data_IF_002236110131
#
_entry.id   IF_002236110131
#
_cell.length_a   1.000
_cell.length_b   1.000
_cell.length_c   1.000
_cell.angle_alpha   90.00
_cell.angle_beta   90.00
_cell.angle_gamma   90.00
#
_symmetry.space_group_name_H-M   'P 1'
#
loop_
_entity.id
_entity.type
_entity.pdbx_description
1 polymer ?
#
# COMPACT_ATOMS: atom_id res chain seq x y z
N UNK A 1 -15.46 30.28 39.78
CA UNK A 1 -14.95 28.86 40.05
C UNK A 1 -15.54 27.12 39.57
N UNK A 2 -17.04 27.42 39.50
CA UNK A 2 -17.51 26.20 39.09
C UNK A 2 -17.57 25.99 37.12
N UNK A 3 -17.00 27.10 36.44
CA UNK A 3 -16.85 27.46 34.54
C UNK A 3 -15.63 26.63 34.75
N UNK A 4 -14.58 26.83 35.95
CA UNK A 4 -13.06 26.03 35.46
C UNK A 4 -12.82 24.55 35.65
N UNK A 5 -14.14 24.11 36.63
CA UNK A 5 -13.62 23.03 36.94
C UNK A 5 -14.84 21.92 35.81
N UNK A 6 -15.79 22.49 34.98
CA UNK A 6 -16.51 22.39 33.83
C UNK A 6 -15.87 22.30 32.91
N UNK A 7 -14.77 22.97 32.49
CA UNK A 7 -13.97 22.88 31.16
C UNK A 7 -12.90 21.71 31.45
N UNK A 8 -12.33 21.73 33.24
CA UNK A 8 -11.43 20.37 33.23
C UNK A 8 -12.38 19.52 33.24
N UNK A 9 -13.71 18.96 33.36
CA UNK A 9 -13.96 17.85 33.47
C UNK A 9 -14.29 17.53 31.82
N UNK A 10 -14.81 18.54 31.18
CA UNK A 10 -15.07 18.32 29.45
C UNK A 10 -13.77 17.65 28.54
N UNK A 11 -12.82 18.44 29.23
CA UNK A 11 -11.37 18.13 28.55
C UNK A 11 -10.37 16.64 28.83
N UNK A 12 -10.89 15.95 30.25
CA UNK A 12 -10.89 14.82 30.97
C UNK A 12 -12.14 13.66 30.22
N UNK A 13 -13.25 14.19 29.93
CA UNK A 13 -13.72 13.47 29.10
C UNK A 13 -13.69 13.14 27.85
N UNK A 14 -13.26 14.47 26.89
CA UNK A 14 -12.54 14.44 25.96
C UNK A 14 -11.50 13.48 25.37
N UNK A 15 -10.56 13.80 26.73
CA UNK A 15 -9.25 12.96 26.41
C UNK A 15 -9.49 11.37 26.65
N UNK A 16 -10.13 10.60 27.50
CA UNK A 16 -10.59 9.91 27.56
C UNK A 16 -11.23 8.71 26.96
N UNK A 17 -12.44 9.47 26.21
CA UNK A 17 -13.24 9.26 24.60
C UNK A 17 -12.00 8.90 23.45
N UNK A 18 -11.12 10.12 23.47
CA UNK A 18 -9.97 9.68 22.48
C UNK A 18 -9.02 8.49 23.05
N UNK A 19 -8.80 7.80 23.95
CA UNK A 19 -8.02 6.93 24.15
C UNK A 19 -8.89 5.42 24.11
N UNK A 20 -9.99 5.77 24.09
CA UNK A 20 -11.03 4.26 23.76
C UNK A 20 -10.83 4.08 22.28
N UNK A 21 -10.84 5.37 21.60
CA UNK A 21 -10.85 5.27 19.92
C UNK A 21 -9.40 4.76 19.77
N UNK A 22 -8.17 4.02 20.59
CA UNK A 22 -7.16 3.54 19.60
C UNK A 22 -7.32 2.10 19.26
N UNK A 23 -7.54 1.93 17.69
CA UNK A 23 -7.71 1.03 16.77
C UNK A 23 -6.70 0.23 17.44
N UNK A 24 -6.65 -1.47 18.42
CA UNK A 24 -5.73 -2.30 18.46
C UNK A 24 -5.08 -2.55 16.81
N UNK A 25 -4.45 -2.20 16.66
CA UNK A 25 -3.99 -2.50 15.62
C UNK A 25 -2.78 -3.91 16.02
N UNK A 26 -3.36 -4.79 15.56
CA UNK A 26 -3.11 -6.37 15.82
C UNK A 26 -2.47 -6.42 14.57
N UNK A 27 -1.16 -6.66 14.55
CA UNK A 27 0.00 -6.27 13.67
C UNK A 27 -0.12 -7.80 12.84
N UNK A 28 -0.17 -7.74 11.49
CA UNK A 28 -0.64 -8.89 11.23
C UNK A 28 0.61 -10.16 11.16
N UNK A 29 0.55 -11.11 10.79
CA UNK A 29 0.69 -12.41 11.25
C UNK A 29 2.31 -12.74 9.77
N UNK A 30 2.73 -13.02 9.60
CA UNK A 30 3.76 -13.85 8.56
C UNK A 30 3.34 -14.43 7.51
N UNK A 31 1.92 -15.16 8.09
CA UNK A 31 1.27 -16.19 7.87
C UNK A 31 0.03 -15.57 7.12
N UNK A 32 -0.49 -14.53 7.73
CA UNK A 32 -1.67 -13.48 7.39
C UNK A 32 -1.32 -12.63 6.11
N UNK A 33 -0.09 -12.15 6.04
CA UNK A 33 0.95 -11.88 5.01
C UNK A 33 0.88 -12.32 3.74
N UNK A 34 1.22 -13.37 3.79
CA UNK A 34 1.84 -13.96 2.96
C UNK A 34 0.62 -14.66 2.50
N UNK A 35 -0.56 -15.32 3.06
CA UNK A 35 -1.81 -15.41 2.42
C UNK A 35 -2.39 -14.48 1.41
N UNK A 36 -2.28 -13.49 2.58
CA UNK A 36 -3.30 -12.11 1.97
C UNK A 36 -2.37 -11.59 0.36
N UNK A 37 -0.51 -11.70 0.23
CA UNK A 37 0.05 -11.68 -1.01
C UNK A 37 -0.29 -12.37 -2.01
N UNK A 38 -0.72 -13.86 -1.49
CA UNK A 38 -0.70 -14.90 -2.39
C UNK A 38 -2.25 -14.87 -3.14
N UNK A 39 -3.14 -14.10 -2.39
CA UNK A 39 -4.89 -14.35 -2.58
C UNK A 39 -4.79 -12.57 -3.58
N UNK A 40 -4.06 -11.22 -3.20
CA UNK A 40 -3.69 -10.46 -4.04
C UNK A 40 -3.62 -10.86 -5.14
N UNK A 41 -1.94 -11.52 -5.47
CA UNK A 41 -1.27 -12.02 -6.49
C UNK A 41 -2.45 -12.89 -7.67
N UNK A 42 -3.23 -13.59 -7.02
CA UNK A 42 -4.27 -14.49 -7.74
C UNK A 42 -5.45 -13.48 -8.26
N UNK A 43 -6.05 -12.65 -7.56
CA UNK A 43 -7.38 -11.12 -7.72
C UNK A 43 -6.32 -10.72 -9.05
N UNK A 44 -5.11 -10.13 -9.07
CA UNK A 44 -4.92 -9.17 -10.30
C UNK A 44 -4.58 -9.98 -11.10
N UNK A 45 -4.20 -11.41 -11.61
CA UNK A 45 -4.04 -11.88 -12.90
C UNK A 45 -5.21 -12.34 -12.97
N UNK A 46 -6.53 -12.08 -11.88
CA UNK A 46 -7.77 -12.98 -12.80
C UNK A 46 -8.27 -11.32 -13.26
N UNK A 47 -7.89 -10.21 -12.59
CA UNK A 47 -8.42 -8.96 -13.31
C UNK A 47 -7.66 -8.41 -15.14
N UNK A 48 -6.96 -8.80 -14.67
CA UNK A 48 -5.69 -8.76 -16.27
C UNK A 48 -4.89 -9.57 -16.01
N UNK A 49 -4.88 -10.31 -17.46
CA UNK A 49 -3.69 -10.72 -18.15
C UNK A 49 -2.64 -10.59 -18.00
N UNK A 50 -2.53 -9.30 -18.75
CA UNK A 50 -0.90 -8.48 -18.81
C UNK A 50 -0.89 -8.01 -17.90
N UNK A 51 -0.93 -7.95 -16.29
CA UNK A 51 -0.25 -7.86 -15.30
C UNK A 51 0.35 -8.90 -14.83
N UNK A 52 -0.32 -10.43 -15.12
CA UNK A 52 0.07 -11.39 -14.82
C UNK A 52 1.10 -11.33 -15.39
N UNK A 53 1.81 -11.76 -16.59
CA UNK A 53 2.82 -11.90 -17.56
C UNK A 53 3.76 -10.49 -16.91
N UNK A 54 3.41 -9.29 -16.88
CA UNK A 54 4.06 -8.33 -16.00
C UNK A 54 5.12 -9.07 -14.44
N UNK A 55 4.01 -9.48 -13.82
CA UNK A 55 4.25 -10.03 -12.30
C UNK A 55 5.34 -11.80 -12.37
N UNK A 56 5.21 -12.40 -13.80
CA UNK A 56 6.14 -13.25 -13.90
C UNK A 56 7.28 -12.99 -14.35
N UNK A 57 7.15 -11.89 -15.08
CA UNK A 57 8.52 -11.34 -15.44
C UNK A 57 9.45 -10.26 -14.24
N UNK A 58 8.83 -9.94 -13.78
CA UNK A 58 9.53 -8.80 -12.32
C UNK A 58 10.16 -9.71 -11.58
N UNK A 59 11.90 -9.14 -11.31
CA UNK A 59 12.92 -9.32 -10.36
C UNK A 59 12.08 -10.13 -8.99
N UNK A 60 11.56 -8.95 -8.76
CA UNK A 60 10.74 -9.16 -7.15
C UNK A 60 9.39 -8.35 -7.50
N UNK A 61 8.51 -9.04 -6.47
CA UNK A 61 7.02 -8.61 -6.07
C UNK A 61 7.00 -8.47 -4.71
N UNK A 62 6.49 -6.90 -4.71
CA UNK A 62 5.86 -6.35 -3.28
C UNK A 62 5.01 -6.23 -2.92
N UNK A 63 3.97 -6.63 -2.29
CA UNK A 63 2.32 -6.77 -2.24
C UNK A 63 2.07 -6.32 -0.55
N UNK A 64 1.45 -5.47 -1.08
CA UNK A 64 0.44 -5.06 0.22
C UNK A 64 -1.18 -5.88 0.15
N UNK A 65 -1.84 -6.97 0.52
CA UNK A 65 -2.53 -7.43 0.30
C UNK A 65 -3.83 -6.42 0.88
N UNK A 66 -3.49 -5.74 1.65
CA UNK A 66 -4.75 -5.03 2.68
C UNK A 66 -3.90 -3.46 3.26
N UNK A 67 -4.29 -2.70 1.74
CA UNK A 67 -4.02 -1.23 2.45
C UNK A 67 -5.01 -0.10 2.92
N UNK A 68 -5.44 0.01 4.10
CA UNK A 68 -6.78 0.85 4.32
C UNK A 68 -5.87 2.23 4.18
N UNK A 69 -7.22 2.95 3.44
CA UNK A 69 -7.31 4.62 3.32
C UNK A 69 -8.30 4.94 4.43
N UNK A 70 -8.07 5.82 5.40
CA UNK A 70 -9.28 6.55 6.47
C UNK A 70 -8.78 8.26 6.05
N UNK A 71 -9.89 8.67 6.08
CA UNK A 71 -9.39 10.07 6.32
C UNK A 71 -11.24 10.86 6.09
N UNK A 72 -11.02 12.27 6.37
CA UNK A 72 -12.17 13.08 6.32
C UNK A 72 -11.48 14.11 6.12
N UNK A 73 -11.51 14.53 4.70
CA UNK A 73 -10.09 16.45 4.38
C UNK A 73 -8.87 15.68 4.36
N UNK A 74 -8.18 15.36 5.32
CA UNK A 74 -6.84 14.68 5.63
C UNK A 74 -6.73 13.18 6.06
N UNK A 75 -6.52 12.44 5.39
CA UNK A 75 -6.31 10.96 5.70
C UNK A 75 -4.93 10.30 5.65
N UNK A 76 -4.93 9.07 6.31
CA UNK A 76 -3.65 8.18 6.10
C UNK A 76 -3.57 6.80 5.55
N UNK A 77 -2.95 6.48 5.13
CA UNK A 77 -2.82 4.87 4.53
C UNK A 77 -2.06 4.37 4.95
N UNK A 78 -2.09 2.60 5.02
CA UNK A 78 -1.43 1.94 6.18
C UNK A 78 -1.60 0.81 5.47
N UNK A 79 -0.82 -0.48 5.37
CA UNK A 79 -0.62 -1.60 4.95
C UNK A 79 0.28 -2.26 4.97
N UNK A 80 0.58 -3.54 5.65
CA UNK A 80 1.26 -4.66 5.58
C UNK A 80 2.06 -5.41 4.01
N UNK A 81 2.90 -5.77 4.13
CA UNK A 81 3.14 -6.79 2.76
C UNK A 81 4.63 -7.41 2.84
N UNK A 82 4.68 -8.00 1.94
CA UNK A 82 5.52 -9.04 1.51
C UNK A 82 6.32 -8.81 0.21
N UNK A 83 7.73 -9.14 0.18
CA UNK A 83 8.80 -8.89 -0.69
C UNK A 83 8.95 -10.17 -1.31
N UNK A 84 8.71 -10.58 -2.51
CA UNK A 84 9.10 -12.03 -2.89
C UNK A 84 9.37 -11.53 -4.19
N UNK A 85 10.28 -13.12 -4.01
CA UNK A 85 11.50 -12.93 -5.19
C UNK A 85 11.40 -14.39 -5.70
N UNK A 86 10.93 -14.82 -7.26
CA UNK A 86 10.56 -16.34 -7.36
C UNK A 86 9.94 -16.56 -6.48
N UNK A 87 8.57 -16.08 -6.29
CA UNK A 87 7.92 -16.19 -5.18
C UNK A 87 7.85 -16.77 -3.82
N UNK A 88 9.04 -16.60 -3.33
CA UNK A 88 9.50 -16.60 -2.37
C UNK A 88 9.57 -15.37 -1.12
N UNK A 89 9.16 -15.27 -0.03
CA UNK A 89 9.08 -13.97 0.27
C UNK A 89 10.15 -14.37 0.89
N UNK A 90 11.04 -13.07 0.97
CA UNK A 90 12.29 -12.74 1.41
C UNK A 90 12.67 -11.49 2.52
N UNK A 91 11.39 -10.50 3.10
CA UNK A 91 11.27 -9.90 3.86
C UNK A 91 9.71 -9.11 3.83
N UNK A 92 9.62 -8.36 5.24
CA UNK A 92 7.88 -7.60 5.27
C UNK A 92 8.56 -6.12 5.21
N UNK A 93 7.13 -5.35 4.85
CA UNK A 93 7.45 -3.98 4.97
C UNK A 93 5.88 -3.57 5.43
N UNK A 94 6.43 -2.15 5.30
CA UNK A 94 4.94 -1.32 5.51
C UNK A 94 4.71 -0.31 4.60
N UNK A 95 3.76 0.25 4.33
CA UNK A 95 3.43 1.00 3.52
C UNK A 95 2.58 2.40 4.32
N UNK A 96 3.16 3.26 4.57
CA UNK A 96 2.20 4.10 5.17
C UNK A 96 2.04 5.50 4.09
N UNK A 97 1.16 6.70 4.33
CA UNK A 97 1.10 7.62 3.68
C UNK A 97 -0.02 8.74 4.39
N UNK A 98 0.38 9.88 3.31
CA UNK A 98 -0.67 11.02 4.67
C UNK A 98 -1.49 11.25 2.69
N UNK A 99 -2.78 11.05 3.08
CA UNK A 99 -3.77 11.63 1.78
C UNK A 99 -4.31 12.82 2.19
N UNK A 100 -4.49 13.53 0.95
CA UNK A 100 -4.93 14.89 1.17
C UNK A 100 -7.04 14.54 -0.27
N UNK A 101 -7.67 14.54 0.38
CA UNK A 101 -8.77 14.44 -0.30
C UNK A 101 -10.30 15.09 0.33
N UNK A 102 -11.49 14.98 -0.42
CA UNK A 102 -12.81 15.54 0.22
C UNK A 102 -13.73 13.51 0.65
N UNK A 103 -12.83 12.79 0.53
CA UNK A 103 -13.72 11.64 0.98
C UNK A 103 -13.63 10.85 2.17
N UNK A 104 -15.14 11.13 2.77
CA UNK A 104 -14.90 10.75 3.96
C UNK A 104 -15.50 8.96 4.16
N UNK A 105 -14.41 8.24 4.86
CA UNK A 105 -14.72 7.00 5.18
C UNK A 105 -13.48 5.94 5.13
N UNK A 106 -13.24 4.75 4.95
CA UNK A 106 -12.36 3.69 4.89
C UNK A 106 -12.43 3.46 3.51
N UNK A 107 -11.49 3.40 2.60
CA UNK A 107 -11.26 2.50 1.70
C UNK A 107 -10.33 1.40 1.62
N UNK A 108 -10.60 0.33 1.23
CA UNK A 108 -9.79 -0.82 1.08
C UNK A 108 -9.34 -0.94 -0.35
N UNK A 109 -7.66 -1.22 -0.22
CA UNK A 109 -7.16 -1.36 -1.99
C UNK A 109 -5.80 -2.76 -1.56
N UNK A 110 -6.00 -2.85 -2.55
CA UNK A 110 -4.18 -3.87 -2.78
C UNK A 110 -3.55 -3.15 -3.47
N UNK A 111 -2.67 -3.59 -3.48
CA UNK A 111 -1.55 -2.29 -3.88
C UNK A 111 0.07 -3.57 -4.00
N UNK A 112 0.13 -3.57 -5.43
CA UNK A 112 1.47 -4.25 -6.00
C UNK A 112 2.51 -3.90 -7.02
N UNK A 113 3.88 -3.56 -6.20
CA UNK A 113 5.18 -3.10 -6.92
C UNK A 113 5.61 -3.76 -7.32
N UNK A 114 5.93 -3.78 -8.53
CA UNK A 114 7.04 -5.04 -9.59
C UNK A 114 8.41 -4.46 -9.90
N UNK A 115 9.27 -4.83 -8.95
CA UNK A 115 10.93 -5.04 -9.66
C UNK A 115 10.92 -5.01 -10.83
N UNK A 116 11.31 -4.33 -11.93
CA UNK A 116 11.54 -5.06 -13.67
C UNK A 116 13.24 -5.29 -13.52
N UNK A 117 13.71 -4.75 -13.13
CA UNK A 117 15.21 -4.45 -12.82
C UNK A 117 15.91 -4.78 -12.00
N UNK A 118 16.66 -5.43 -12.04
CA UNK A 118 18.12 -5.44 -10.39
C UNK A 118 18.59 -4.27 -9.62
N UNK A 119 18.48 -3.55 -10.46
CA UNK A 119 19.03 -2.01 -9.97
C UNK A 119 17.88 -1.40 -9.27
N UNK A 120 16.69 -1.54 -9.60
CA UNK A 120 15.44 -1.03 -9.01
C UNK A 120 15.23 -1.85 -7.51
N UNK A 121 15.31 -3.12 -7.73
CA UNK A 121 15.32 -4.03 -6.50
C UNK A 121 16.50 -3.43 -5.71
N UNK A 122 17.71 -3.52 -5.94
CA UNK A 122 19.15 -3.35 -4.92
C UNK A 122 19.13 -1.86 -4.73
N UNK A 123 18.65 -0.61 -5.38
CA UNK A 123 18.36 0.53 -4.23
C UNK A 123 17.14 0.47 -3.82
N UNK A 124 16.25 0.15 -3.51
CA UNK A 124 15.11 -0.54 -2.75
C UNK A 124 15.60 -1.26 -1.75
N UNK A 125 15.75 -2.18 -1.43
CA UNK A 125 16.79 -2.74 -0.36
C UNK A 125 17.68 -1.86 0.18
N UNK A 126 18.30 -1.41 -0.29
CA UNK A 126 19.34 -0.72 0.14
C UNK A 126 18.84 0.45 1.23
N UNK A 127 17.57 1.26 0.84
CA UNK A 127 17.04 2.68 1.55
C UNK A 127 16.61 2.11 2.74
N UNK A 128 17.26 2.97 4.02
CA UNK A 128 16.35 2.76 5.14
C UNK A 128 14.78 2.99 5.03
N UNK A 129 14.00 3.21 4.68
CA UNK A 129 13.08 3.82 4.24
C UNK A 129 12.36 4.43 2.63
N UNK A 130 12.05 3.97 2.00
CA UNK A 130 12.32 4.52 0.23
C UNK A 130 10.57 5.31 0.50
N UNK A 131 10.84 6.20 -0.12
CA UNK A 131 9.43 7.52 -0.44
C UNK A 131 9.25 7.36 -1.97
N UNK A 132 8.26 6.66 -2.29
CA UNK A 132 7.96 6.92 -3.48
C UNK A 132 7.61 8.23 -4.15
N UNK A 133 8.14 8.15 -5.43
CA UNK A 133 8.37 9.83 -6.16
C UNK A 133 9.18 10.43 -5.89
N UNK A 134 10.41 10.20 -4.45
CA UNK A 134 11.37 10.81 -3.85
C UNK A 134 12.48 9.98 -4.08
N UNK A 135 12.77 8.83 -3.96
CA UNK A 135 13.89 7.94 -3.86
C UNK A 135 13.76 6.94 -4.91
N UNK A 136 12.67 7.01 -5.50
CA UNK A 136 12.30 6.27 -6.78
C UNK A 136 10.59 6.45 -7.25
N UNK A 137 10.75 6.56 -8.80
CA UNK A 137 9.10 6.82 -9.31
C UNK A 137 8.82 5.05 -9.44
N UNK A 138 7.48 5.12 -9.20
CA UNK A 138 6.43 3.73 -9.35
C UNK A 138 5.59 4.84 -10.21
N UNK A 139 5.57 3.85 -11.57
CA UNK A 139 4.76 4.19 -12.58
C UNK A 139 3.36 3.10 -12.47
N UNK A 140 2.49 3.84 -12.17
CA UNK A 140 1.23 3.45 -11.90
C UNK A 140 0.99 2.56 -13.57
N UNK A 141 0.44 0.87 -13.80
CA UNK A 141 0.18 0.67 -14.79
C UNK A 141 -1.35 0.90 -15.12
N UNK A 142 -1.16 1.38 -16.51
CA UNK A 142 -2.81 2.12 -17.13
C UNK A 142 -3.28 0.87 -18.04
N UNK A 143 -4.56 0.53 -17.93
CA UNK A 143 -5.27 -0.90 -18.91
C UNK A 143 -5.46 0.17 -19.68
N UNK A 144 -5.10 -0.09 -21.18
CA UNK A 144 -5.32 0.82 -22.24
C UNK A 144 -6.77 0.25 -22.97
N UNK A 145 -7.01 0.52 -23.81
CA UNK A 145 -8.28 -0.33 -25.00
C UNK A 145 -7.80 -2.09 -25.16
N UNK A 146 -8.78 -2.35 -24.97
CA UNK A 146 -8.89 -4.02 -25.15
C UNK A 146 -8.08 -4.83 -23.93
N UNK A 147 -7.54 -4.25 -22.69
CA UNK A 147 -7.36 -4.67 -21.56
C UNK A 147 -6.01 -4.90 -22.02
N UNK A 148 -4.74 -4.70 -22.64
CA UNK A 148 -3.53 -4.38 -22.71
C UNK A 148 -3.16 -3.32 -21.70
N UNK A 149 -2.13 -3.55 -20.72
CA UNK A 149 -1.44 -2.46 -20.24
C UNK A 149 -0.52 -1.80 -21.44
N UNK A 150 -0.78 -0.40 -21.61
CA UNK A 150 0.39 0.00 -22.19
C UNK A 150 2.19 0.18 -22.09
N UNK A 151 1.82 -0.55 -23.19
CA UNK A 151 3.56 -1.27 -23.67
C UNK A 151 4.69 -0.12 -23.17
N UNK A 152 4.29 1.48 -23.32
CA UNK A 152 5.04 2.28 -23.09
C UNK A 152 5.84 2.21 -21.20
N UNK A 153 4.85 2.41 -20.76
CA UNK A 153 4.84 1.81 -19.49
C UNK A 153 5.71 0.10 -18.52
N UNK A 154 5.72 -0.97 -19.35
CA UNK A 154 5.65 -2.08 -19.38
C UNK A 154 7.39 -2.08 -18.87
N UNK A 155 7.93 -0.56 -19.77
CA UNK A 155 9.57 -0.69 -19.81
C UNK A 155 10.00 0.02 -18.51
N UNK A 156 9.27 0.46 -17.60
CA UNK A 156 9.80 1.23 -16.11
C UNK A 156 10.30 0.48 -15.80
N UNK A 157 11.09 0.76 -14.88
CA UNK A 157 11.72 0.05 -13.39
C UNK A 157 11.48 -0.71 -12.43
N UNK A 158 10.33 0.28 -12.22
CA UNK A 158 9.17 0.06 -11.13
C UNK A 158 8.04 0.58 -11.92
N UNK A 159 7.49 -0.84 -11.82
CA UNK A 159 5.81 -0.66 -11.80
C UNK A 159 4.74 -0.78 -10.58
N UNK A 160 3.67 -0.20 -10.96
CA UNK A 160 2.70 -0.77 -9.70
C UNK A 160 1.36 -0.90 -10.39
N UNK A 161 0.52 -1.89 -9.66
CA UNK A 161 -0.93 -2.03 -9.74
C UNK A 161 -1.38 -1.94 -8.51
N UNK A 162 -3.06 -0.63 -8.46
CA UNK A 162 -3.80 -0.70 -7.30
C UNK A 162 -4.82 -0.87 -7.94
N UNK A 163 -6.00 -2.45 -6.95
CA UNK A 163 -6.74 -2.78 -7.12
C UNK A 163 -7.60 -2.68 -6.00
N UNK A 164 -8.84 -3.17 -6.40
CA UNK A 164 -9.98 -3.70 -5.42
C UNK A 164 -10.30 -4.66 -5.74
N UNK A 165 -11.92 -5.51 -5.07
CA UNK A 165 -12.11 -6.33 -5.04
C UNK A 165 -12.94 -6.29 -6.51
N UNK A 166 -13.25 -4.84 -7.25
CA UNK A 166 -14.08 -4.44 -8.39
C UNK A 166 -13.35 -4.14 -9.25
N UNK A 167 -11.98 -5.17 -9.16
CA UNK A 167 -11.10 -4.21 -10.39
C UNK A 167 -10.00 -3.32 -10.37
N UNK A 168 -8.95 -3.10 -11.38
CA UNK A 168 -7.98 -2.22 -11.41
C UNK A 168 -8.73 -0.26 -11.07
N UNK A 169 -7.77 0.46 -9.90
CA UNK A 169 -8.29 1.91 -10.14
C UNK A 169 -6.96 2.55 -10.58
N UNK A 170 -7.27 3.02 -11.51
CA UNK A 170 -6.61 4.40 -11.95
C UNK A 170 -6.39 5.78 -11.60
N UNK A 171 -7.00 6.09 -10.74
CA UNK A 171 -7.11 7.97 -10.58
C UNK A 171 -6.72 7.63 -9.09
N UNK A 172 -5.68 6.75 -8.44
CA UNK A 172 -5.17 7.17 -7.31
C UNK A 172 -3.47 6.77 -7.92
N UNK A 173 -2.46 7.72 -6.57
CA UNK A 173 -1.24 7.62 -6.76
C UNK A 173 -0.36 7.17 -5.93
N UNK A 174 0.76 6.75 -5.64
CA UNK A 174 1.85 6.18 -4.28
C UNK A 174 2.43 7.26 -3.79
N UNK A 175 2.57 7.98 -4.92
CA UNK A 175 3.43 9.69 -4.25
C UNK A 175 3.52 10.19 -3.32
N UNK A 176 4.50 10.04 -2.51
CA UNK A 176 4.76 10.32 -0.93
C UNK A 176 4.63 9.47 0.13
N UNK A 177 4.10 8.13 -0.53
CA UNK A 177 3.65 7.04 0.44
C UNK A 177 5.01 6.56 0.78
N UNK A 178 5.38 6.33 2.02
CA UNK A 178 6.79 5.69 2.61
C UNK A 178 6.82 4.00 3.22
N UNK A 179 7.48 3.45 2.48
CA UNK A 179 7.59 2.12 2.44
C UNK A 179 8.92 2.28 3.12
N UNK A 180 8.94 1.16 4.29
CA UNK A 180 9.38 0.75 5.49
C UNK A 180 9.81 -0.47 6.03
N UNK A 181 11.02 -1.64 6.06
CA UNK A 181 10.94 -2.49 6.10
C UNK A 181 10.59 -2.78 7.96
N UNK A 182 10.12 -3.99 8.06
CA UNK A 182 9.28 -4.41 9.08
C UNK A 182 10.37 -5.67 9.87
N UNK A 183 10.32 -6.18 11.10
CA UNK A 183 10.92 -7.49 11.39
C UNK A 183 9.14 -8.30 11.96
N UNK A 184 9.14 -9.16 11.01
CA UNK A 184 8.36 -10.45 11.03
C UNK A 184 8.76 -11.77 11.55
#
# INVERSE_FOLDING_TARGET
MAESIRRKLALVLVASLLALAAPFSVADTKETIEAGASQALGRLRAHSAAAGELVDQAHAVLVFPDVVKMGFGVGGEYGEGALQIGGVTQAYYVIAGVSFGLEAGAEYKSEVILFMTEEALRDFRNSSGWQVGVDGAVVLAKEGAEGAIDTLNSREPVLGFIFSNRGLIFNLSLDGAKITRIAR
#
